data_IF_175280726838
#
_entry.id   IF_175280726838
#
_cell.length_a   1.000
_cell.length_b   1.000
_cell.length_c   1.000
_cell.angle_alpha   90.00
_cell.angle_beta   90.00
_cell.angle_gamma   90.00
#
_symmetry.space_group_name_H-M   'P 1'
#
loop_
_entity.id
_entity.type
_entity.pdbx_description
1 polymer ?
#
# COMPACT_ATOMS: atom_id res chain seq x y z
N UNK A 1 -20.17 -4.82 -9.17
CA UNK A 1 -19.87 -4.11 -7.49
C UNK A 1 -18.79 -5.27 -6.95
N UNK A 2 -19.08 -6.79 -7.21
CA UNK A 2 -17.64 -7.98 -7.23
C UNK A 2 -16.49 -7.08 -7.14
N UNK A 3 -15.91 -6.82 -8.38
CA UNK A 3 -14.90 -6.59 -8.76
C UNK A 3 -13.99 -5.40 -7.94
N UNK A 4 -14.75 -4.54 -7.65
CA UNK A 4 -14.70 -3.35 -6.89
C UNK A 4 -13.53 -3.94 -5.44
N UNK A 5 -15.02 -4.41 -4.96
CA UNK A 5 -14.26 -5.23 -3.83
C UNK A 5 -14.04 -5.92 -3.20
N UNK A 6 -13.37 -7.23 -4.23
CA UNK A 6 -12.17 -7.84 -4.86
C UNK A 6 -10.98 -6.83 -4.75
N UNK A 7 -10.67 -6.23 -5.00
CA UNK A 7 -9.93 -5.21 -5.41
C UNK A 7 -9.42 -4.29 -4.14
N UNK A 8 -10.53 -4.12 -3.27
CA UNK A 8 -10.25 -3.58 -2.43
C UNK A 8 -9.54 -4.44 -1.07
N UNK A 9 -10.66 -5.51 -1.27
CA UNK A 9 -9.86 -6.38 -0.57
C UNK A 9 -7.95 -7.37 -0.57
N UNK A 10 -7.88 -7.03 -1.70
CA UNK A 10 -6.21 -7.27 -2.07
C UNK A 10 -5.59 -6.17 -1.50
N UNK A 11 -6.17 -4.82 -2.02
CA UNK A 11 -5.21 -3.74 -1.15
C UNK A 11 -5.36 -3.78 0.38
N UNK A 12 -6.14 -3.93 0.77
CA UNK A 12 -6.18 -4.41 2.38
C UNK A 12 -5.22 -5.13 2.87
N UNK A 13 -5.12 -6.35 2.25
CA UNK A 13 -4.40 -7.70 2.37
C UNK A 13 -2.63 -7.14 2.29
N UNK A 14 -2.40 -6.45 1.16
CA UNK A 14 -1.28 -6.25 0.72
C UNK A 14 -0.42 -5.11 1.79
N UNK A 15 -1.76 -4.33 1.85
CA UNK A 15 -0.95 -2.94 3.03
C UNK A 15 -1.28 -3.96 4.93
N UNK A 16 -1.79 -4.80 5.15
CA UNK A 16 -1.76 -5.38 6.10
C UNK A 16 -0.54 -6.19 6.54
N UNK A 17 0.06 -6.87 5.29
CA UNK A 17 1.33 -7.67 5.30
C UNK A 17 2.81 -7.10 5.41
N UNK A 18 2.58 -5.29 4.40
CA UNK A 18 3.30 -4.58 4.59
C UNK A 18 3.49 -4.26 5.90
N UNK A 19 2.20 -3.43 6.51
CA UNK A 19 2.03 -3.00 8.26
C UNK A 19 3.35 -3.90 9.34
N UNK A 20 2.83 -5.51 8.78
CA UNK A 20 3.65 -6.71 9.98
C UNK A 20 4.38 -6.58 9.70
N UNK A 21 5.09 -7.05 8.45
CA UNK A 21 6.57 -6.93 8.08
C UNK A 21 7.09 -5.71 8.79
N UNK A 22 6.74 -4.51 8.70
CA UNK A 22 7.73 -3.57 9.11
C UNK A 22 7.38 -3.22 10.63
N UNK A 23 6.43 -3.60 11.24
CA UNK A 23 6.60 -3.83 12.41
C UNK A 23 7.42 -5.10 12.90
N UNK A 24 7.32 -6.48 12.23
CA UNK A 24 8.53 -7.41 12.60
C UNK A 24 10.02 -6.77 12.36
N UNK A 25 10.30 -6.01 11.41
CA UNK A 25 11.82 -5.08 10.91
C UNK A 25 11.74 -4.31 12.11
N UNK A 26 10.90 -3.93 12.66
CA UNK A 26 11.27 -3.09 14.04
C UNK A 26 11.81 -3.53 15.14
N UNK A 27 10.73 -5.08 15.37
CA UNK A 27 11.23 -5.89 16.55
C UNK A 27 12.64 -6.96 16.57
N UNK A 28 12.57 -7.35 15.27
CA UNK A 28 13.93 -8.06 15.07
C UNK A 28 15.16 -7.44 13.88
N UNK A 29 15.18 -6.41 13.54
CA UNK A 29 16.02 -6.07 12.31
C UNK A 29 16.71 -5.17 13.17
N UNK A 30 18.07 -5.00 12.34
CA UNK A 30 19.50 -4.59 12.63
C UNK A 30 19.48 -3.36 13.25
N UNK A 31 18.71 -2.59 12.30
CA UNK A 31 18.53 -0.92 12.21
C UNK A 31 17.52 -0.48 13.46
N UNK A 32 17.69 0.36 14.22
CA UNK A 32 16.86 0.50 15.49
C UNK A 32 16.09 2.01 15.36
N UNK A 33 16.21 2.38 13.83
CA UNK A 33 15.52 3.80 13.38
C UNK A 33 14.24 4.36 13.30
N UNK A 34 13.96 4.45 14.57
CA UNK A 34 12.30 4.33 15.06
C UNK A 34 11.86 5.51 14.40
N UNK A 35 11.99 6.44 13.68
CA UNK A 35 11.28 7.67 13.26
C UNK A 35 11.30 7.20 12.01
N UNK A 36 12.02 6.22 11.27
CA UNK A 36 12.12 5.86 9.49
C UNK A 36 10.88 4.70 9.92
N UNK A 37 10.82 3.51 10.80
CA UNK A 37 9.74 3.03 10.94
C UNK A 37 8.51 3.58 10.85
N UNK A 38 8.26 4.48 11.63
CA UNK A 38 7.21 5.45 11.91
C UNK A 38 7.00 5.84 10.46
N UNK A 39 7.87 6.58 9.78
CA UNK A 39 6.97 6.99 8.57
C UNK A 39 6.90 6.01 7.54
N UNK A 40 7.09 4.81 7.25
CA UNK A 40 6.91 3.47 6.88
C UNK A 40 5.55 3.17 6.93
N UNK A 41 5.27 3.20 8.47
CA UNK A 41 3.69 2.52 8.82
C UNK A 41 3.12 3.74 8.15
N UNK A 42 3.16 5.50 8.67
CA UNK A 42 1.89 6.11 8.16
C UNK A 42 2.35 6.25 6.55
N UNK A 43 3.32 5.45 5.92
CA UNK A 43 2.87 5.98 4.38
C UNK A 43 2.37 4.50 3.79
N UNK A 44 2.30 3.34 4.54
CA UNK A 44 1.56 2.57 4.29
C UNK A 44 -0.17 2.83 4.66
N UNK A 45 -0.41 3.40 5.76
CA UNK A 45 -1.82 3.52 6.48
C UNK A 45 -2.35 4.68 5.12
N UNK A 46 -1.57 5.79 4.46
CA UNK A 46 -1.70 6.65 3.62
C UNK A 46 -2.25 6.22 2.36
N UNK A 47 -1.36 5.28 1.67
CA UNK A 47 -1.30 4.30 0.59
C UNK A 47 -2.64 3.84 0.66
N UNK A 48 -2.90 3.24 1.89
CA UNK A 48 -4.17 2.37 2.03
C UNK A 48 -5.27 2.91 1.20
N UNK A 49 -5.33 4.09 2.21
CA UNK A 49 -6.69 5.20 2.37
C UNK A 49 -6.93 5.72 0.76
N UNK A 50 -5.49 6.08 0.17
CA UNK A 50 -5.68 6.20 -0.86
C UNK A 50 -6.31 5.85 -1.90
N UNK A 51 -5.72 4.76 -1.94
CA UNK A 51 -6.39 3.68 -2.82
C UNK A 51 -7.61 3.33 -2.67
N UNK A 52 -8.50 3.09 -1.31
CA UNK A 52 -9.19 2.87 -0.91
C UNK A 52 -10.65 3.57 -1.44
N UNK A 53 -10.51 4.99 -1.46
CA UNK A 53 -10.85 6.04 -1.65
C UNK A 53 -10.80 5.88 -3.63
N UNK A 54 -9.62 5.93 -4.18
CA UNK A 54 -9.52 5.94 -5.63
C UNK A 54 -10.47 4.80 -6.50
N UNK A 55 -10.21 3.93 -5.41
CA UNK A 55 -11.08 2.55 -6.14
C UNK A 55 -12.90 2.79 -5.98
N UNK A 56 -13.43 3.79 -4.71
CA UNK A 56 -14.50 3.61 -4.64
C UNK A 56 -14.94 5.36 -5.28
N UNK A 57 -13.98 5.95 -5.80
CA UNK A 57 -14.96 7.25 -6.67
C UNK A 57 -14.02 6.99 -7.98
N UNK A 58 -14.37 6.69 -9.21
CA UNK A 58 -13.47 7.04 -10.21
C UNK A 58 -13.57 8.23 -11.10
N UNK A 59 -12.43 8.29 -11.68
CA UNK A 59 -12.93 9.89 -12.13
C UNK A 59 -13.57 9.69 -13.57
N UNK A 60 -14.61 10.53 -13.72
CA UNK A 60 -15.33 11.35 -14.96
C UNK A 60 -15.18 11.28 -16.09
N UNK A 61 -15.00 10.46 -16.86
CA UNK A 61 -13.95 10.88 -18.43
C UNK A 61 -13.23 9.39 -19.17
N UNK A 62 -12.88 8.72 -17.80
CA UNK A 62 -11.99 7.58 -18.50
C UNK A 62 -12.98 6.14 -18.38
N UNK A 63 -12.61 5.17 -19.14
CA UNK A 63 -13.03 3.99 -18.89
C UNK A 63 -13.07 3.47 -17.60
N UNK A 64 -14.07 2.27 -17.31
CA UNK A 64 -13.35 1.83 -16.00
C UNK A 64 -12.36 0.97 -15.88
N UNK A 65 -12.21 0.28 -17.61
CA UNK A 65 -10.74 -0.68 -17.43
C UNK A 65 -9.57 -0.18 -17.76
N UNK A 66 -9.58 1.10 -18.36
CA UNK A 66 -8.37 2.00 -17.60
C UNK A 66 -8.08 2.56 -16.92
N UNK A 67 -9.21 2.88 -15.68
CA UNK A 67 -8.62 3.49 -14.69
C UNK A 67 -8.05 2.25 -13.98
N UNK A 68 -8.78 1.54 -13.68
CA UNK A 68 -8.53 0.51 -12.61
C UNK A 68 -7.10 0.08 -13.24
N UNK A 69 -7.24 -0.46 -14.40
CA UNK A 69 -5.28 -0.73 -14.55
C UNK A 69 -4.64 -0.17 -14.40
N UNK A 70 -4.68 1.49 -14.60
CA UNK A 70 -3.33 2.66 -14.18
C UNK A 70 -3.42 2.55 -12.18
N UNK A 71 -4.71 2.15 -11.87
CA UNK A 71 -4.72 2.36 -10.33
C UNK A 71 -3.81 1.21 -10.13
N UNK A 72 -4.15 -0.07 -10.33
CA UNK A 72 -3.37 -1.44 -9.80
C UNK A 72 -2.01 -1.25 -10.17
N UNK A 73 -1.45 -0.40 -11.82
CA UNK A 73 -0.11 -0.40 -12.18
C UNK A 73 0.57 0.49 -10.69
N UNK A 74 -0.10 2.10 -10.61
CA UNK A 74 0.53 2.71 -9.41
C UNK A 74 0.48 2.67 -8.02
N UNK A 75 -0.48 1.57 -7.96
CA UNK A 75 -0.17 1.12 -6.45
C UNK A 75 0.57 -0.22 -6.34
N UNK A 76 1.07 -0.97 -7.52
CA UNK A 76 2.45 -1.65 -7.02
C UNK A 76 3.62 -1.17 -7.15
N UNK A 77 3.52 -0.15 -8.17
CA UNK A 77 5.39 0.98 -7.56
C UNK A 77 4.79 1.14 -6.34
N UNK A 78 4.11 1.34 -5.69
CA UNK A 78 4.44 2.07 -4.70
C UNK A 78 4.46 1.52 -3.47
N UNK A 79 3.69 0.29 -3.46
CA UNK A 79 3.80 -1.28 -2.64
C UNK A 79 5.27 -1.49 -3.00
N UNK A 80 5.84 -1.57 -4.19
CA UNK A 80 7.98 -1.74 -4.44
C UNK A 80 8.43 -0.98 -3.66
N UNK A 81 8.29 0.42 -4.03
CA UNK A 81 9.17 1.45 -2.80
C UNK A 81 9.01 1.47 -1.39
N UNK A 82 7.59 1.10 -0.58
CA UNK A 82 7.28 0.31 0.58
C UNK A 82 8.25 -0.65 0.55
N UNK A 83 8.72 -1.63 0.38
CA UNK A 83 9.19 -2.96 0.49
C UNK A 83 10.67 -2.86 0.57
N UNK A 84 11.38 -1.97 -0.45
CA UNK A 84 12.15 -1.11 -0.74
C UNK A 84 13.47 -0.08 0.71
N UNK A 85 11.93 0.18 1.01
CA UNK A 85 12.22 0.97 2.88
C UNK A 85 12.45 0.17 3.79
N UNK A 86 11.19 -0.82 3.83
CA UNK A 86 11.47 -1.83 5.02
C UNK A 86 12.26 -2.83 4.46
N UNK A 87 13.18 -2.93 3.68
CA UNK A 87 14.69 -3.98 3.76
C UNK A 87 15.55 -2.87 4.27
N UNK A 88 15.60 -1.73 4.21
CA UNK A 88 16.44 -1.05 4.61
C UNK A 88 16.64 -0.76 6.18
N UNK A 89 15.43 -1.52 7.21
CA UNK A 89 15.01 -1.51 8.32
C UNK A 89 15.66 -2.90 9.32
N UNK A 90 15.95 -3.93 8.49
CA UNK A 90 16.31 -5.13 8.57
C UNK A 90 17.35 -6.16 8.01
#
# INVERSE_FOLDING_TARGET
MAKKRDLKRAINYVCNDLFAETVAASLYGSNKNKDAVDQTLASIIVLRDDYIKRISHPEPGMSPQKYYSEIIKEFNTQVLEIIEQIKTLG
#
